data_IF_796447631232
#
_entry.id   IF_796447631232
#
_cell.length_a   1.000
_cell.length_b   1.000
_cell.length_c   1.000
_cell.angle_alpha   90.00
_cell.angle_beta   90.00
_cell.angle_gamma   90.00
#
_symmetry.space_group_name_H-M   'P 1'
#
loop_
_entity.id
_entity.type
_entity.pdbx_description
1 polymer ?
#
# COMPACT_ATOMS: atom_id res chain seq x y z
N UNK A 1 40.70 24.87 -60.58
CA UNK A 1 41.63 23.95 -59.36
C UNK A 1 40.46 23.53 -59.05
N UNK A 2 40.11 22.43 -58.65
CA UNK A 2 40.54 21.15 -59.04
C UNK A 2 39.47 19.88 -58.26
N UNK A 3 38.38 19.86 -58.61
CA UNK A 3 37.53 18.35 -58.25
C UNK A 3 38.84 17.38 -57.85
N UNK A 4 38.13 16.44 -56.70
CA UNK A 4 38.16 15.05 -56.29
C UNK A 4 37.38 14.55 -56.42
N UNK A 5 37.14 13.78 -57.09
CA UNK A 5 36.13 12.27 -56.47
C UNK A 5 37.41 10.79 -56.17
N UNK A 6 37.05 9.94 -55.60
CA UNK A 6 37.71 9.17 -55.53
C UNK A 6 36.97 8.14 -54.56
N UNK A 7 36.35 6.46 -55.65
CA UNK A 7 35.95 5.61 -54.84
C UNK A 7 36.94 4.81 -54.20
N UNK A 8 36.44 3.72 -54.03
CA UNK A 8 37.41 1.84 -53.67
C UNK A 8 37.61 1.71 -52.31
N UNK A 9 37.81 0.61 -52.06
CA UNK A 9 37.29 -0.93 -52.42
C UNK A 9 36.96 -1.81 -51.26
N UNK A 10 36.16 -2.89 -52.26
CA UNK A 10 35.87 -4.25 -50.95
C UNK A 10 36.98 -5.17 -51.44
N UNK A 11 37.33 -6.04 -50.08
CA UNK A 11 38.41 -6.58 -50.54
C UNK A 11 38.48 -7.64 -48.75
N UNK A 12 37.83 -8.90 -49.49
CA UNK A 12 37.30 -9.97 -48.28
C UNK A 12 39.13 -10.81 -48.46
N UNK A 13 39.16 -11.75 -47.17
CA UNK A 13 40.43 -12.66 -47.20
C UNK A 13 40.23 -13.43 -46.27
N UNK A 14 39.27 -14.84 -46.69
CA UNK A 14 39.72 -15.70 -45.91
C UNK A 14 41.01 -16.36 -45.32
N UNK A 15 41.31 -17.22 -44.29
CA UNK A 15 41.90 -18.40 -44.24
C UNK A 15 41.76 -18.75 -42.40
N UNK A 16 42.24 -20.26 -42.52
CA UNK A 16 41.58 -20.92 -41.55
C UNK A 16 42.76 -21.54 -40.36
N UNK A 17 41.93 -22.28 -39.55
CA UNK A 17 42.36 -23.39 -38.44
C UNK A 17 43.26 -22.87 -37.73
N UNK A 18 42.11 -23.35 -36.20
CA UNK A 18 42.76 -24.54 -35.21
C UNK A 18 42.05 -24.57 -33.92
N UNK A 19 41.58 -25.45 -33.69
CA UNK A 19 40.94 -25.58 -32.00
C UNK A 19 41.78 -25.60 -30.73
N UNK A 20 40.88 -25.18 -29.95
CA UNK A 20 40.97 -25.52 -28.22
C UNK A 20 39.91 -24.95 -27.78
N UNK A 21 38.85 -25.75 -27.19
CA UNK A 21 38.69 -26.55 -25.90
C UNK A 21 38.01 -25.72 -25.05
N UNK A 22 36.95 -26.85 -24.33
CA UNK A 22 36.85 -26.56 -23.32
C UNK A 22 36.57 -25.80 -22.33
N UNK A 23 35.51 -25.30 -21.64
CA UNK A 23 36.05 -24.71 -20.38
C UNK A 23 34.33 -25.63 -19.80
N UNK A 24 34.15 -26.60 -19.40
CA UNK A 24 33.11 -27.17 -18.56
C UNK A 24 33.54 -26.97 -16.96
N UNK A 25 33.10 -25.97 -15.88
CA UNK A 25 32.34 -26.21 -14.87
C UNK A 25 31.50 -27.49 -13.81
N UNK A 26 32.27 -28.38 -13.03
CA UNK A 26 31.44 -29.14 -12.65
C UNK A 26 30.45 -29.24 -11.74
N UNK A 27 29.29 -30.21 -12.35
CA UNK A 27 28.18 -30.53 -10.91
C UNK A 27 26.82 -31.08 -12.10
N UNK A 28 26.46 -32.04 -11.95
CA UNK A 28 25.55 -32.90 -12.10
C UNK A 28 25.04 -32.82 -13.54
N UNK A 29 25.50 -33.40 -14.31
CA UNK A 29 24.62 -33.86 -15.72
C UNK A 29 23.40 -34.79 -15.30
N UNK A 30 22.39 -34.50 -14.96
CA UNK A 30 20.96 -35.64 -14.99
C UNK A 30 20.06 -34.96 -16.09
N UNK A 31 19.46 -35.47 -16.59
CA UNK A 31 18.32 -35.08 -17.58
C UNK A 31 17.53 -33.90 -16.44
N UNK A 32 16.95 -33.03 -16.98
CA UNK A 32 16.22 -31.42 -16.24
C UNK A 32 15.40 -32.40 -15.78
N UNK A 33 14.55 -32.12 -14.46
CA UNK A 33 13.74 -32.53 -13.88
C UNK A 33 12.31 -32.79 -14.79
N UNK A 34 11.31 -33.97 -15.07
CA UNK A 34 10.26 -34.00 -15.65
C UNK A 34 9.29 -33.10 -14.93
N UNK A 35 8.32 -31.92 -15.95
CA UNK A 35 7.30 -31.70 -14.43
C UNK A 35 6.47 -32.73 -14.90
N UNK A 36 5.88 -32.86 -12.91
CA UNK A 36 4.68 -33.88 -13.17
C UNK A 36 3.39 -33.15 -13.47
N UNK A 37 2.79 -34.01 -14.14
CA UNK A 37 1.22 -33.83 -14.64
C UNK A 37 0.62 -33.25 -13.98
N UNK A 38 -0.25 -32.06 -14.57
CA UNK A 38 -1.08 -31.31 -13.34
C UNK A 38 -1.85 -32.57 -12.78
N UNK A 39 -1.73 -32.50 -11.73
CA UNK A 39 -3.23 -33.43 -10.99
C UNK A 39 -4.55 -33.18 -11.28
N UNK A 40 -5.78 -34.30 -10.98
CA UNK A 40 -6.24 -33.74 -11.44
C UNK A 40 -6.90 -32.38 -10.47
N UNK A 41 -8.12 -31.46 -10.61
CA UNK A 41 -8.71 -30.04 -10.40
C UNK A 41 -9.13 -30.51 -9.62
N UNK A 42 -8.40 -29.79 -7.59
CA UNK A 42 -9.18 -29.68 -6.79
C UNK A 42 -11.06 -29.73 -6.88
N UNK A 43 -11.94 -30.54 -6.32
CA UNK A 43 -12.87 -29.41 -6.69
C UNK A 43 -13.38 -28.54 -5.83
N UNK A 44 -14.38 -27.54 -5.78
CA UNK A 44 -14.86 -26.06 -4.80
C UNK A 44 -15.00 -27.02 -3.41
N UNK A 45 -14.53 -26.43 -2.17
CA UNK A 45 -14.98 -26.74 -1.11
C UNK A 45 -14.49 -28.17 -0.61
N UNK A 46 -12.87 -28.67 -1.39
CA UNK A 46 -12.49 -29.88 -0.46
C UNK A 46 -11.00 -29.03 0.42
N UNK A 47 -11.51 -29.63 2.14
CA UNK A 47 -10.66 -29.33 2.73
C UNK A 47 -9.19 -29.20 2.60
N UNK A 48 -8.51 -28.35 2.72
CA UNK A 48 -6.97 -28.28 2.41
C UNK A 48 -6.07 -29.50 2.85
N UNK A 49 -5.00 -29.60 2.38
CA UNK A 49 -4.45 -30.95 2.86
C UNK A 49 -4.04 -31.19 4.14
N UNK A 50 -3.59 -31.95 5.36
CA UNK A 50 -3.49 -31.68 6.90
C UNK A 50 -1.95 -31.23 6.32
N UNK A 51 -1.46 -30.46 7.55
CA UNK A 51 0.22 -30.20 7.38
C UNK A 51 0.91 -31.54 7.76
N UNK A 52 2.01 -31.31 7.30
CA UNK A 52 2.59 -32.68 7.54
C UNK A 52 3.12 -32.72 8.82
N UNK A 53 3.24 -34.32 9.11
CA UNK A 53 2.87 -34.68 10.34
C UNK A 53 4.45 -34.81 11.22
N UNK A 54 5.45 -34.69 10.14
CA UNK A 54 6.42 -34.61 10.48
C UNK A 54 6.93 -33.42 10.19
N UNK A 55 8.85 -32.30 11.01
CA UNK A 55 8.91 -31.58 10.62
C UNK A 55 9.96 -32.08 9.31
N UNK A 56 10.14 -31.07 8.22
CA UNK A 56 10.68 -31.51 7.26
C UNK A 56 12.09 -30.94 7.45
N UNK A 57 12.80 -31.88 8.04
CA UNK A 57 14.52 -31.67 8.14
C UNK A 57 15.37 -30.81 6.45
N UNK A 58 15.60 -29.74 6.90
CA UNK A 58 16.20 -28.92 5.35
C UNK A 58 15.44 -29.28 3.92
N UNK A 59 14.22 -28.83 3.93
CA UNK A 59 13.57 -28.54 2.77
C UNK A 59 14.53 -27.56 1.73
N UNK A 60 15.80 -26.96 1.93
CA UNK A 60 16.70 -26.33 0.86
C UNK A 60 17.96 -26.77 0.52
N UNK A 61 18.18 -27.92 1.12
CA UNK A 61 19.30 -28.96 0.83
C UNK A 61 21.01 -28.28 0.52
N UNK A 62 20.88 -27.38 1.93
CA UNK A 62 21.91 -26.69 2.43
C UNK A 62 22.45 -27.54 3.02
N UNK A 63 23.31 -28.51 2.92
CA UNK A 63 23.92 -29.87 3.41
C UNK A 63 25.19 -29.15 4.52
N UNK A 64 25.11 -30.11 5.55
CA UNK A 64 25.93 -29.43 7.23
C UNK A 64 27.61 -30.04 6.81
N UNK A 65 28.37 -29.79 7.33
CA UNK A 65 29.51 -29.88 8.13
C UNK A 65 30.03 -28.59 8.52
N UNK A 66 29.94 -28.37 9.73
CA UNK A 66 30.36 -27.50 10.41
C UNK A 66 31.17 -28.30 11.38
N UNK A 67 32.24 -28.90 11.63
CA UNK A 67 32.79 -29.32 12.52
C UNK A 67 33.70 -27.83 13.21
N UNK A 68 33.16 -28.10 14.47
CA UNK A 68 33.40 -27.06 15.55
C UNK A 68 35.29 -27.12 15.69
N UNK A 69 35.97 -26.12 15.50
CA UNK A 69 37.41 -26.31 16.24
C UNK A 69 37.90 -25.89 17.87
N UNK A 70 38.39 -27.38 18.13
CA UNK A 70 38.74 -26.95 19.42
C UNK A 70 39.44 -25.82 19.98
N UNK A 71 38.74 -25.46 21.23
CA UNK A 71 39.51 -24.11 21.74
C UNK A 71 40.83 -24.45 22.82
N UNK A 72 41.73 -24.42 22.13
CA UNK A 72 43.16 -24.69 23.28
C UNK A 72 44.15 -24.26 22.38
N UNK A 73 44.51 -22.44 22.10
CA UNK A 73 45.55 -22.34 22.34
C UNK A 73 45.76 -20.40 22.33
N UNK A 74 45.77 -19.77 23.33
CA UNK A 74 46.24 -18.05 23.21
C UNK A 74 47.21 -17.90 24.07
N UNK A 75 48.18 -17.83 23.86
CA UNK A 75 49.29 -17.40 24.11
C UNK A 75 49.43 -16.02 25.32
N UNK A 76 49.74 -15.82 26.52
CA UNK A 76 49.36 -14.41 27.18
C UNK A 76 50.53 -13.19 26.37
N UNK A 77 49.45 -11.96 27.05
CA UNK A 77 50.52 -11.18 26.38
C UNK A 77 51.10 -10.07 27.43
N UNK A 78 52.40 -9.64 26.77
CA UNK A 78 53.34 -8.97 27.59
C UNK A 78 53.19 -7.45 27.80
N UNK A 79 53.53 -6.64 28.99
CA UNK A 79 53.73 -6.06 30.15
C UNK A 79 53.85 -4.97 29.25
N UNK A 80 53.25 -3.70 29.84
CA UNK A 80 53.50 -2.52 29.74
C UNK A 80 54.83 -1.64 29.58
N UNK A 81 54.89 -0.04 29.70
CA UNK A 81 55.79 0.85 29.80
C UNK A 81 56.00 1.80 28.47
N UNK A 82 55.79 2.96 28.09
CA UNK A 82 55.75 4.38 28.64
C UNK A 82 55.22 5.15 27.91
N UNK A 83 55.32 6.69 28.44
CA UNK A 83 55.85 8.03 28.13
C UNK A 83 55.01 8.25 27.26
N UNK A 84 54.49 9.70 27.38
CA UNK A 84 54.00 11.22 26.27
C UNK A 84 54.72 11.54 25.60
N UNK A 85 54.95 12.43 24.96
CA UNK A 85 53.95 13.61 24.80
C UNK A 85 53.30 14.24 23.76
N UNK A 86 52.32 14.94 23.85
CA UNK A 86 51.87 16.26 22.98
C UNK A 86 53.31 16.81 22.55
N UNK A 87 52.94 17.54 21.11
CA UNK A 87 52.34 18.71 21.21
C UNK A 87 51.90 19.63 19.82
N UNK A 88 50.73 20.16 19.70
CA UNK A 88 50.24 21.11 18.54
C UNK A 88 51.04 20.65 16.92
N UNK A 89 49.91 22.07 16.06
CA UNK A 89 50.33 22.89 15.04
C UNK A 89 49.50 22.18 13.51
N UNK A 90 48.59 22.82 12.88
CA UNK A 90 48.13 24.02 12.22
C UNK A 90 48.51 24.00 10.43
N UNK A 91 48.01 23.98 10.11
CA UNK A 91 47.94 24.57 8.49
C UNK A 91 47.21 23.81 7.66
N UNK A 92 46.35 24.62 6.65
CA UNK A 92 45.69 24.97 5.71
C UNK A 92 45.53 23.52 4.53
N UNK A 93 44.05 24.07 3.75
CA UNK A 93 43.81 24.14 2.24
C UNK A 93 43.13 23.20 1.71
N UNK A 94 42.20 23.28 1.37
CA UNK A 94 41.87 23.21 -0.07
C UNK A 94 41.82 21.35 -0.77
N UNK A 95 40.50 20.78 -0.68
CA UNK A 95 40.25 21.19 -2.21
C UNK A 95 38.44 20.39 -2.28
N UNK A 96 38.08 20.19 -2.99
CA UNK A 96 36.29 19.56 -4.22
C UNK A 96 36.73 17.75 -3.45
N UNK A 97 35.07 17.63 -2.81
CA UNK A 97 35.68 16.62 -3.36
C UNK A 97 33.83 16.05 -3.56
N UNK A 98 33.16 16.15 -5.12
CA UNK A 98 32.25 15.68 -5.78
C UNK A 98 31.53 14.42 -4.90
N UNK A 99 30.55 13.96 -4.43
CA UNK A 99 29.94 12.91 -3.98
C UNK A 99 29.50 11.92 -5.38
N UNK A 100 29.90 10.95 -5.80
CA UNK A 100 29.22 10.26 -6.46
C UNK A 100 27.94 9.15 -5.85
N UNK A 101 27.11 9.61 -5.38
CA UNK A 101 25.95 8.58 -4.95
C UNK A 101 25.32 8.27 -6.69
N UNK A 102 25.18 7.16 -7.56
CA UNK A 102 24.40 7.11 -8.23
C UNK A 102 24.28 5.01 -8.06
N UNK A 103 22.82 4.89 -7.80
CA UNK A 103 22.85 3.20 -7.82
C UNK A 103 20.87 3.67 -7.90
N UNK A 104 20.89 3.27 -9.44
CA UNK A 104 20.35 2.22 -10.32
C UNK A 104 20.36 1.11 -9.16
N UNK A 105 18.64 0.54 -9.80
CA UNK A 105 18.01 -0.19 -9.87
C UNK A 105 16.73 -0.03 -11.05
N UNK A 106 16.98 -0.24 -11.92
CA UNK A 106 15.81 -0.39 -13.03
C UNK A 106 16.00 -1.51 -14.09
N UNK A 107 15.25 -2.49 -13.75
CA UNK A 107 15.20 -3.69 -14.73
C UNK A 107 16.03 -4.78 -15.24
N UNK A 108 15.46 -5.54 -16.12
CA UNK A 108 15.20 -5.75 -17.06
C UNK A 108 13.75 -6.56 -17.52
N UNK A 109 13.33 -6.65 -18.78
CA UNK A 109 13.48 -6.87 -19.92
C UNK A 109 12.60 -5.93 -21.22
N UNK A 110 13.82 -5.48 -22.43
CA UNK A 110 13.53 -5.44 -23.78
C UNK A 110 12.16 -6.00 -24.77
N UNK A 111 11.94 -5.97 -25.54
CA UNK A 111 11.61 -6.96 -26.75
C UNK A 111 10.63 -5.89 -27.80
N UNK A 112 11.28 -5.60 -29.10
CA UNK A 112 11.69 -4.62 -29.84
C UNK A 112 10.56 -5.77 -31.46
N UNK A 113 9.63 -5.06 -31.43
CA UNK A 113 8.49 -4.68 -33.02
C UNK A 113 8.74 -5.75 -33.82
N UNK A 114 8.00 -5.68 -35.13
CA UNK A 114 7.38 -4.74 -35.56
C UNK A 114 6.12 -4.96 -36.47
N UNK A 115 5.71 -3.79 -36.89
CA UNK A 115 3.80 -2.88 -37.36
C UNK A 115 4.08 -4.34 -39.10
N UNK A 116 2.58 -4.64 -38.90
CA UNK A 116 2.04 -4.49 -40.28
C UNK A 116 0.79 -4.34 -40.09
N UNK A 117 -0.21 -3.54 -40.57
CA UNK A 117 -1.53 -3.21 -41.08
C UNK A 117 -2.79 -3.75 -40.37
N UNK A 118 -3.26 -2.23 -40.53
CA UNK A 118 -4.81 -2.17 -40.37
C UNK A 118 -5.78 -2.62 -41.15
N UNK A 119 -7.28 -2.13 -41.63
CA UNK A 119 -8.25 -3.46 -40.80
C UNK A 119 -9.58 -3.71 -41.28
N UNK A 120 -9.71 -4.63 -40.96
CA UNK A 120 -11.15 -4.88 -41.14
C UNK A 120 -12.39 -4.94 -40.16
N UNK A 121 -13.90 -4.70 -40.61
CA UNK A 121 -14.56 -3.93 -40.05
C UNK A 121 -15.65 -5.35 -39.64
N UNK A 122 -16.38 -4.52 -38.00
CA UNK A 122 -17.82 -5.09 -37.92
C UNK A 122 -18.33 -6.44 -38.66
N UNK A 123 -19.19 -7.13 -37.55
CA UNK A 123 -20.38 -7.30 -36.99
C UNK A 123 -20.79 -8.01 -35.82
N UNK A 124 -21.15 -7.77 -35.41
CA UNK A 124 -22.66 -8.17 -33.92
C UNK A 124 -23.75 -9.33 -34.56
N UNK A 125 -23.74 -10.17 -33.85
CA UNK A 125 -25.45 -10.78 -34.16
C UNK A 125 -26.70 -10.63 -32.94
N UNK A 126 -27.11 -9.96 -33.27
CA UNK A 126 -28.64 -9.92 -32.77
C UNK A 126 -29.23 -11.35 -32.14
N UNK A 127 -29.88 -11.64 -30.92
CA UNK A 127 -30.16 -13.03 -30.71
C UNK A 127 -31.71 -12.99 -30.65
N UNK A 128 -32.82 -13.68 -31.41
CA UNK A 128 -34.31 -13.06 -31.51
C UNK A 128 -35.09 -13.20 -30.74
N UNK A 129 -36.21 -12.37 -30.30
CA UNK A 129 -37.37 -12.85 -29.40
C UNK A 129 -38.56 -13.81 -30.00
N UNK A 130 -39.16 -14.55 -29.56
CA UNK A 130 -39.83 -15.54 -29.27
C UNK A 130 -40.88 -15.74 -27.92
N UNK A 131 -42.03 -14.33 -28.24
CA UNK A 131 -43.44 -15.02 -28.10
C UNK A 131 -43.89 -15.62 -27.34
N UNK A 132 -44.30 -14.79 -25.73
CA UNK A 132 -45.97 -15.36 -25.77
C UNK A 132 -46.35 -17.71 -25.43
N UNK A 133 -46.97 -17.52 -24.07
CA UNK A 133 -48.10 -16.50 -23.40
C UNK A 133 -48.98 -17.72 -23.24
N UNK A 134 -49.16 -18.32 -22.14
CA UNK A 134 -50.38 -18.82 -21.75
C UNK A 134 -50.48 -18.84 -20.02
N UNK A 135 -51.63 -18.18 -19.22
CA UNK A 135 -51.90 -18.64 -17.86
C UNK A 135 -53.02 -19.49 -17.73
N UNK A 136 -53.48 -20.47 -17.12
CA UNK A 136 -54.62 -19.78 -16.30
C UNK A 136 -54.64 -20.41 -14.48
N UNK A 137 -55.51 -19.83 -14.04
CA UNK A 137 -56.26 -19.45 -12.63
C UNK A 137 -56.76 -20.92 -12.37
N UNK A 138 -56.61 -21.02 -10.93
CA UNK A 138 -57.74 -21.06 -9.82
C UNK A 138 -57.58 -21.90 -8.47
N UNK A 139 -58.20 -21.14 -7.66
CA UNK A 139 -58.86 -21.80 -6.84
C UNK A 139 -57.80 -22.94 -5.16
N UNK A 140 -57.77 -21.65 -4.39
CA UNK A 140 -58.41 -21.79 -2.71
C UNK A 140 -58.68 -23.47 -2.09
N UNK A 141 -58.14 -23.91 -1.63
CA UNK A 141 -59.02 -24.42 -0.10
C UNK A 141 -58.16 -24.95 0.84
N UNK A 142 -58.73 -24.58 2.51
CA UNK A 142 -57.98 -24.78 3.36
C UNK A 142 -58.82 -26.01 4.42
N UNK A 143 -58.34 -27.15 5.31
CA UNK A 143 -58.92 -27.37 6.40
C UNK A 143 -58.11 -27.47 7.52
N UNK A 144 -58.24 -26.42 8.93
CA UNK A 144 -59.17 -26.95 9.73
C UNK A 144 -58.55 -27.76 10.40
N UNK A 145 -58.83 -28.46 11.46
CA UNK A 145 -58.79 -27.59 13.27
C UNK A 145 -58.50 -29.05 14.25
N UNK A 146 -57.55 -28.81 15.48
CA UNK A 146 -57.68 -29.16 16.58
C UNK A 146 -58.32 -28.75 17.91
N UNK A 147 -59.13 -28.84 18.88
CA UNK A 147 -59.34 -28.62 19.67
C UNK A 147 -58.78 -29.05 21.10
N UNK A 148 -59.29 -29.01 22.54
CA UNK A 148 -60.15 -28.41 23.21
C UNK A 148 -59.86 -27.35 24.43
N UNK A 149 -61.22 -26.73 25.02
CA UNK A 149 -61.87 -26.43 26.19
C UNK A 149 -60.58 -26.25 27.64
N UNK A 150 -61.04 -24.96 28.24
CA UNK A 150 -62.08 -24.70 29.21
C UNK A 150 -61.67 -23.40 29.61
N UNK A 151 -62.25 -22.40 30.22
CA UNK A 151 -63.01 -21.48 31.08
C UNK A 151 -62.20 -21.05 32.30
N UNK A 152 -62.38 -20.23 33.01
CA UNK A 152 -63.36 -19.24 33.62
C UNK A 152 -63.46 -17.78 33.22
N UNK A 153 -64.56 -17.05 33.72
CA UNK A 153 -64.93 -15.83 33.42
C UNK A 153 -64.37 -14.87 34.41
N UNK A 154 -64.25 -13.38 33.48
CA UNK A 154 -64.20 -12.23 34.61
C UNK A 154 -64.39 -11.55 33.72
N UNK A 155 -65.65 -10.51 33.73
CA UNK A 155 -66.47 -9.87 33.05
C UNK A 155 -66.35 -8.49 33.85
N UNK A 156 -65.51 -7.44 33.24
CA UNK A 156 -65.46 -5.60 33.28
C UNK A 156 -66.10 -5.56 31.71
N UNK A 157 -66.85 -4.38 32.02
CA UNK A 157 -67.21 -3.50 31.17
C UNK A 157 -66.22 -3.06 30.00
N UNK A 158 -67.05 -3.03 29.00
CA UNK A 158 -66.42 -2.16 27.85
C UNK A 158 -67.87 -1.36 26.86
N UNK A 159 -68.12 -0.16 27.34
CA UNK A 159 -68.83 0.77 26.30
C UNK A 159 -68.50 1.66 25.26
N UNK A 160 -68.53 1.15 23.96
CA UNK A 160 -68.83 1.79 22.70
C UNK A 160 -67.85 3.44 23.18
N UNK A 161 -67.35 3.64 21.96
CA UNK A 161 -66.86 5.09 21.59
C UNK A 161 -66.22 4.74 20.04
N UNK A 162 -66.63 5.03 19.07
CA UNK A 162 -66.71 6.18 17.99
C UNK A 162 -65.38 5.78 17.87
N UNK A 163 -64.72 5.08 16.57
CA UNK A 163 -63.58 5.23 15.34
C UNK A 163 -63.59 6.65 14.90
N UNK A 164 -62.54 7.11 15.02
CA UNK A 164 -61.68 8.49 14.60
C UNK A 164 -60.69 8.27 13.70
N UNK A 165 -60.59 7.97 12.06
CA UNK A 165 -59.62 7.97 11.69
C UNK A 165 -57.81 8.49 12.27
N UNK A 166 -57.63 7.60 12.51
CA UNK A 166 -56.25 8.28 12.75
C UNK A 166 -55.27 8.39 11.56
N UNK A 167 -55.48 9.89 12.04
CA UNK A 167 -53.79 10.17 10.71
C UNK A 167 -52.80 9.50 10.69
N UNK A 168 -51.89 8.86 9.82
CA UNK A 168 -50.86 8.42 10.17
C UNK A 168 -49.82 9.29 10.96
N UNK A 169 -49.47 9.90 11.80
CA UNK A 169 -47.64 10.24 12.61
C UNK A 169 -46.99 10.38 11.63
N UNK A 170 -46.47 11.25 11.71
CA UNK A 170 -45.86 11.94 10.76
C UNK A 170 -44.31 10.95 11.06
N UNK A 171 -43.81 9.74 10.16
CA UNK A 171 -42.71 9.66 10.22
C UNK A 171 -41.69 10.70 10.60
N UNK A 172 -41.16 10.57 11.83
CA UNK A 172 -40.14 11.36 12.31
C UNK A 172 -39.04 10.82 11.42
N UNK A 173 -38.45 11.87 10.61
CA UNK A 173 -37.58 12.57 9.44
C UNK A 173 -36.23 11.92 10.19
N UNK A 174 -35.66 10.64 9.71
CA UNK A 174 -33.94 10.66 9.57
C UNK A 174 -33.29 11.15 11.02
N UNK A 175 -33.08 9.81 11.89
CA UNK A 175 -31.90 9.61 12.60
C UNK A 175 -30.42 9.50 11.65
N UNK A 176 -30.26 10.92 11.00
CA UNK A 176 -28.78 11.04 10.45
C UNK A 176 -27.98 11.40 11.39
N UNK A 177 -27.29 9.95 11.37
CA UNK A 177 -25.62 10.17 12.59
C UNK A 177 -24.96 11.67 12.54
N UNK A 178 -24.71 11.75 13.15
CA UNK A 178 -23.82 12.63 13.34
C UNK A 178 -22.42 12.63 13.19
N UNK A 179 -21.92 13.65 11.75
CA UNK A 179 -20.23 13.20 11.89
C UNK A 179 -19.20 13.02 12.65
N UNK A 180 -18.50 12.14 12.43
CA UNK A 180 -17.75 11.59 13.67
C UNK A 180 -16.15 12.27 13.17
N UNK A 181 -16.22 12.66 12.20
CA UNK A 181 -14.75 13.59 11.26
C UNK A 181 -15.31 14.28 10.13
N UNK A 182 -14.60 15.30 9.27
CA UNK A 182 -14.62 16.21 8.13
C UNK A 182 -13.59 15.12 7.40
N UNK A 183 -13.86 15.48 6.07
CA UNK A 183 -12.70 15.17 4.73
C UNK A 183 -13.34 15.93 3.40
N UNK A 184 -12.14 16.17 2.37
CA UNK A 184 -12.43 16.76 1.56
C UNK A 184 -12.55 15.94 0.30
N UNK A 185 -13.63 16.13 -0.42
CA UNK A 185 -13.83 14.93 -1.57
C UNK A 185 -12.44 13.91 -2.22
N UNK A 186 -11.69 12.82 -2.85
CA UNK A 186 -11.33 12.79 -3.16
C UNK A 186 -10.84 13.59 -4.43
N UNK A 187 -9.11 13.19 -4.67
CA UNK A 187 -8.89 14.46 -5.77
C UNK A 187 -8.54 15.61 -5.39
N UNK A 188 -8.94 16.02 -4.22
CA UNK A 188 -9.08 17.68 -3.62
C UNK A 188 -7.55 18.12 -2.97
N UNK A 189 -6.90 18.00 -3.41
CA UNK A 189 -5.29 18.28 -3.52
C UNK A 189 -5.24 19.73 -2.30
N UNK A 190 -4.24 20.06 -2.15
CA UNK A 190 -3.67 20.97 -1.11
C UNK A 190 -3.81 22.00 -2.44
N UNK A 191 -3.90 22.91 -2.50
CA UNK A 191 -3.68 24.24 -3.27
C UNK A 191 -2.12 24.39 -4.07
N UNK A 192 -1.84 24.27 -5.34
CA UNK A 192 -0.42 23.94 -6.18
C UNK A 192 0.68 22.99 -5.38
N UNK A 193 -0.43 21.87 -4.83
CA UNK A 193 0.35 21.07 -4.45
C UNK A 193 0.46 19.44 -5.83
N UNK A 194 -0.55 19.68 -6.31
CA UNK A 194 -0.41 19.24 -8.30
C UNK A 194 -1.88 19.20 -8.53
N UNK A 195 -2.66 17.68 -9.05
CA UNK A 195 -3.79 17.93 -9.72
C UNK A 195 -4.19 16.36 -9.39
N UNK A 196 -5.13 16.33 -8.48
CA UNK A 196 -5.65 15.01 -8.04
C UNK A 196 -6.42 13.97 -8.61
N UNK A 197 -6.83 12.98 -8.24
CA UNK A 197 -7.37 11.57 -8.99
C UNK A 197 -8.66 12.00 -9.16
N UNK A 198 -9.29 12.57 -9.98
CA UNK A 198 -10.77 12.46 -9.99
C UNK A 198 -11.82 11.29 -9.50
N UNK A 199 -11.15 10.51 -9.70
CA UNK A 199 -11.72 8.79 -9.10
C UNK A 199 -12.75 8.58 -7.65
N UNK A 200 -13.79 8.18 -7.20
CA UNK A 200 -13.66 8.30 -6.54
C UNK A 200 -14.66 6.45 -6.08
N UNK A 201 -13.25 5.99 -6.37
CA UNK A 201 -13.28 4.61 -6.40
C UNK A 201 -13.33 4.18 -5.11
N UNK A 202 -13.67 3.27 -4.15
CA UNK A 202 -13.19 2.77 -2.78
C UNK A 202 -12.65 1.44 -3.34
N UNK A 203 -11.74 1.55 -3.50
CA UNK A 203 -10.43 0.25 -4.10
C UNK A 203 -9.95 -0.81 -3.10
N UNK A 204 -10.33 -0.36 -1.32
CA UNK A 204 -10.39 -1.94 -0.48
C UNK A 204 -11.62 -1.83 0.48
N UNK A 205 -12.91 -1.30 0.32
CA UNK A 205 -14.26 -1.79 1.05
C UNK A 205 -14.20 -2.46 2.26
N UNK A 206 -13.56 -3.17 2.30
CA UNK A 206 -13.98 -4.00 3.57
C UNK A 206 -12.38 -3.96 4.93
N UNK A 207 -11.62 -3.33 3.83
CA UNK A 207 -10.14 -3.05 4.94
C UNK A 207 -10.04 -2.48 6.43
N UNK A 208 -9.43 -2.94 7.22
CA UNK A 208 -9.35 -2.03 8.84
C UNK A 208 -8.67 -0.77 8.07
N UNK A 209 -9.00 0.23 9.27
CA UNK A 209 -7.90 1.53 9.18
C UNK A 209 -6.65 1.07 10.07
N UNK A 210 -5.50 1.65 9.30
CA UNK A 210 -4.12 1.04 9.44
C UNK A 210 -3.76 1.63 10.80
N UNK A 211 -4.44 2.05 11.44
CA UNK A 211 -4.54 2.66 12.70
C UNK A 211 -4.79 1.99 14.06
N UNK A 212 -4.47 1.55 14.91
CA UNK A 212 -5.48 0.86 15.78
C UNK A 212 -6.77 1.75 16.09
N UNK A 213 -5.81 2.77 16.99
CA UNK A 213 -6.74 3.32 18.40
C UNK A 213 -6.60 5.23 18.41
N UNK A 214 -5.42 5.71 17.73
CA UNK A 214 -5.23 6.87 17.85
C UNK A 214 -5.88 7.76 16.69
N UNK A 215 -6.29 9.15 16.99
CA UNK A 215 -6.73 10.44 16.06
C UNK A 215 -5.77 10.04 14.82
N UNK A 216 -6.15 10.06 13.54
CA UNK A 216 -5.56 9.92 12.41
C UNK A 216 -5.75 11.35 11.48
N UNK A 217 -5.11 11.83 10.66
CA UNK A 217 -5.02 13.05 10.21
C UNK A 217 -4.58 13.17 8.21
N UNK A 218 -5.56 12.74 8.04
CA UNK A 218 -4.72 12.46 6.03
C UNK A 218 -4.91 13.44 5.78
N UNK A 219 -3.11 13.64 5.17
CA UNK A 219 -2.56 15.44 4.87
C UNK A 219 -1.87 14.83 4.31
N UNK A 220 -0.98 15.94 3.25
CA UNK A 220 0.17 16.31 2.99
C UNK A 220 1.57 16.15 4.01
N UNK A 221 2.69 15.52 3.43
CA UNK A 221 3.58 15.80 4.83
C UNK A 221 4.78 16.54 4.18
N UNK A 222 4.88 16.90 2.89
CA UNK A 222 5.58 17.54 2.46
C UNK A 222 5.17 19.18 2.16
N UNK A 223 3.83 19.12 1.93
CA UNK A 223 2.93 20.36 1.54
C UNK A 223 2.09 21.19 2.76
N UNK A 224 2.28 20.41 3.60
CA UNK A 224 1.91 20.81 5.19
C UNK A 224 3.56 20.91 6.30
N UNK A 225 2.44 21.83 7.30
CA UNK A 225 3.74 22.28 8.21
C UNK A 225 4.27 20.83 8.65
N UNK A 226 5.98 21.39 9.23
CA UNK A 226 7.23 20.62 9.11
C UNK A 226 7.57 19.59 8.07
N UNK A 227 6.96 20.14 6.58
CA UNK A 227 7.34 19.24 5.17
C UNK A 227 8.36 19.92 4.83
N UNK A 228 9.29 19.57 3.50
CA UNK A 228 10.20 20.41 2.81
C UNK A 228 9.84 21.52 2.00
N UNK A 229 8.49 21.61 1.59
CA UNK A 229 7.97 22.84 0.79
C UNK A 229 7.25 23.65 1.80
N UNK A 230 6.43 23.30 2.54
CA UNK A 230 5.50 24.22 3.64
C UNK A 230 6.67 24.93 4.44
N UNK A 231 7.99 23.87 5.19
CA UNK A 231 8.38 24.33 6.08
C UNK A 231 7.75 24.52 7.65
N UNK A 232 8.27 25.21 8.64
CA UNK A 232 7.89 24.92 10.18
C UNK A 232 8.25 23.70 10.73
N UNK A 233 6.97 23.51 11.90
CA UNK A 233 7.67 22.09 12.35
C UNK A 233 6.50 21.11 11.96
N UNK A 234 7.44 19.90 12.14
CA UNK A 234 5.86 18.64 12.29
C UNK A 234 5.32 18.35 12.88
N UNK A 235 5.15 18.87 14.32
CA UNK A 235 4.49 18.76 15.34
C UNK A 235 3.60 20.13 15.55
N UNK A 236 3.69 20.40 14.76
CA UNK A 236 2.59 21.98 14.92
C UNK A 236 1.28 21.70 14.72
N UNK A 237 0.54 22.41 16.27
CA UNK A 237 -1.26 22.13 16.12
C UNK A 237 -1.91 22.17 15.01
N UNK A 238 -1.80 22.71 13.95
CA UNK A 238 -2.64 22.81 12.30
C UNK A 238 -2.44 21.23 12.10
N UNK A 239 -1.47 20.63 12.03
CA UNK A 239 -1.31 19.51 11.57
C UNK A 239 -2.41 18.30 12.07
N UNK A 240 -2.88 18.50 12.90
CA UNK A 240 -3.64 17.55 13.85
C UNK A 240 -5.31 18.42 14.04
N UNK A 241 -5.61 18.52 12.83
CA UNK A 241 -6.96 19.11 12.57
C UNK A 241 -7.78 18.44 11.15
N UNK A 242 -9.27 18.34 11.30
CA UNK A 242 -9.75 18.24 10.51
C UNK A 242 -10.20 19.52 9.68
N UNK A 243 -10.43 19.68 8.29
CA UNK A 243 -10.60 18.67 7.49
C UNK A 243 -9.58 17.59 6.68
N UNK A 244 -10.05 16.14 6.63
CA UNK A 244 -8.60 15.48 6.08
C UNK A 244 -8.49 16.28 4.61
N UNK A 245 -7.53 15.94 4.13
CA UNK A 245 -7.78 16.13 2.35
C UNK A 245 -6.52 15.03 2.13
N UNK A 246 -6.95 14.58 0.42
CA UNK A 246 -6.29 13.76 -0.58
C UNK A 246 -4.97 14.07 -0.54
N UNK A 247 -3.82 13.26 -0.41
CA UNK A 247 -2.07 13.62 -1.26
C UNK A 247 -1.81 12.74 -1.88
N UNK A 248 -2.86 11.76 -2.52
CA UNK A 248 -2.33 10.76 -3.60
C UNK A 248 -2.56 12.11 -4.67
N UNK A 249 -1.28 11.77 -6.00
CA UNK A 249 -0.69 12.19 -6.96
C UNK A 249 -0.39 13.88 -7.09
N UNK A 250 0.19 14.26 -5.67
CA UNK A 250 1.19 15.69 -5.73
C UNK A 250 1.81 15.38 -5.81
N UNK A 251 2.35 16.31 -6.71
CA UNK A 251 4.08 16.53 -7.55
C UNK A 251 4.96 15.72 -6.28
N UNK A 252 5.69 15.18 -7.00
CA UNK A 252 7.20 14.83 -6.18
C UNK A 252 8.24 14.81 -7.32
N UNK A 253 9.50 14.57 -7.09
CA UNK A 253 10.60 14.90 -7.87
C UNK A 253 11.28 13.62 -8.36
N UNK A 254 10.92 12.55 -7.34
CA UNK A 254 11.37 10.90 -8.46
C UNK A 254 9.90 10.42 -9.19
N UNK A 255 10.65 9.54 -10.35
CA UNK A 255 10.12 9.10 -11.44
C UNK A 255 9.00 7.85 -10.89
N UNK A 256 7.82 8.31 -10.48
CA UNK A 256 7.02 7.41 -9.98
C UNK A 256 5.77 7.97 -10.52
N UNK A 257 4.95 7.01 -10.88
CA UNK A 257 3.65 7.22 -11.80
C UNK A 257 2.65 6.55 -11.54
N UNK A 258 1.36 6.63 -11.59
CA UNK A 258 0.23 5.95 -11.57
C UNK A 258 -0.96 6.15 -12.29
N UNK A 259 -1.62 5.39 -13.50
CA UNK A 259 -2.51 5.52 -14.37
C UNK A 259 -3.87 6.56 -14.02
N UNK A 260 -3.67 6.67 -12.78
CA UNK A 260 -4.84 7.47 -11.84
C UNK A 260 -4.74 9.09 -12.07
N UNK A 261 -3.73 9.04 -12.03
CA UNK A 261 -2.65 10.28 -12.09
C UNK A 261 -3.13 10.85 -13.26
N UNK A 262 -2.77 12.69 -13.26
CA UNK A 262 -3.22 13.20 -14.98
C UNK A 262 -1.78 13.36 -14.93
N UNK A 263 -1.19 13.30 -14.16
CA UNK A 263 0.40 13.77 -14.44
C UNK A 263 1.70 12.83 -13.86
N UNK A 264 2.64 13.02 -14.14
CA UNK A 264 3.96 11.86 -14.03
C UNK A 264 4.96 12.66 -13.10
N UNK A 265 5.52 11.86 -11.97
CA UNK A 265 6.15 12.44 -11.23
C UNK A 265 5.06 12.29 -9.95
N UNK A 266 4.25 11.15 -9.36
CA UNK A 266 3.40 11.96 -8.39
C UNK A 266 3.85 11.22 -6.88
N UNK A 267 3.17 11.50 -5.92
CA UNK A 267 2.85 10.56 -4.87
C UNK A 267 1.42 9.70 -5.08
N UNK A 268 2.43 7.99 -4.46
CA UNK A 268 1.87 6.65 -5.43
C UNK A 268 0.89 6.30 -3.62
N UNK A 269 0.66 6.80 -2.22
CA UNK A 269 0.06 6.59 -1.39
C UNK A 269 -0.83 7.31 -0.80
N UNK A 270 -1.45 7.52 0.45
CA UNK A 270 -1.77 8.64 1.62
C UNK A 270 -0.87 8.47 2.76
N UNK A 271 -0.34 10.00 3.18
CA UNK A 271 0.66 9.94 4.44
C UNK A 271 -0.50 10.18 5.96
N UNK A 272 -0.29 9.52 6.67
CA UNK A 272 -1.54 9.53 7.68
C UNK A 272 -0.34 9.95 8.76
N UNK A 273 -0.79 11.08 9.44
CA UNK A 273 -0.20 11.85 10.89
C UNK A 273 -0.83 11.11 11.67
N UNK A 274 -0.52 10.60 12.98
CA UNK A 274 -0.97 10.15 13.99
C UNK A 274 -0.84 10.68 15.39
N UNK A 275 -1.89 10.87 16.31
CA UNK A 275 -2.07 11.06 17.71
C UNK A 275 -2.49 12.27 17.65
N UNK A 276 -1.25 13.26 17.96
CA UNK A 276 -1.52 15.06 18.34
C UNK A 276 -0.20 15.59 18.45
N UNK A 277 0.03 17.03 18.33
CA UNK A 277 0.92 17.75 18.68
C UNK A 277 1.92 17.60 19.96
N UNK A 278 0.63 17.08 21.11
CA UNK A 278 2.00 16.61 22.44
C UNK A 278 2.31 15.03 22.16
N UNK A 279 1.83 14.32 21.31
CA UNK A 279 2.25 12.52 21.15
C UNK A 279 3.51 13.05 20.14
N UNK A 280 3.18 13.49 19.02
CA UNK A 280 4.48 14.05 17.99
C UNK A 280 5.77 14.79 18.56
N UNK A 281 5.61 15.57 19.79
CA UNK A 281 6.54 15.91 20.70
C UNK A 281 7.42 14.76 21.23
N UNK A 282 6.56 13.89 22.08
CA UNK A 282 6.92 12.59 22.62
C UNK A 282 8.19 11.61 21.99
N UNK A 283 7.19 10.98 21.01
CA UNK A 283 7.91 10.38 19.78
C UNK A 283 9.58 11.51 19.08
N UNK A 284 9.42 12.53 19.15
CA UNK A 284 10.59 13.38 18.62
C UNK A 284 11.78 13.32 19.83
N UNK A 285 11.35 13.09 21.31
CA UNK A 285 12.36 13.07 22.33
C UNK A 285 12.35 11.95 22.22
N UNK A 286 11.95 10.90 22.12
CA UNK A 286 12.45 9.63 22.19
C UNK A 286 13.31 9.29 21.10
N UNK A 287 14.18 8.35 21.64
CA UNK A 287 15.57 7.57 20.85
C UNK A 287 14.26 6.80 19.43
N UNK A 288 14.92 7.03 18.26
CA UNK A 288 14.41 6.02 17.27
C UNK A 288 13.88 4.70 17.49
N UNK A 289 15.09 3.77 18.03
CA UNK A 289 14.65 2.88 18.17
C UNK A 289 13.98 2.42 19.44
N UNK A 290 13.58 3.47 19.96
CA UNK A 290 12.64 2.91 21.19
C UNK A 290 11.45 3.84 21.31
N UNK A 291 10.84 4.19 19.86
CA UNK A 291 10.12 5.04 19.59
C UNK A 291 8.45 3.38 19.54
N UNK A 292 7.58 3.68 20.56
CA UNK A 292 6.41 2.77 20.00
C UNK A 292 5.13 3.41 20.90
N UNK A 293 4.84 4.31 20.27
CA UNK A 293 3.41 5.15 20.72
C UNK A 293 2.09 4.81 19.87
N UNK A 294 2.63 5.10 18.59
CA UNK A 294 1.09 4.90 17.42
C UNK A 294 1.37 3.59 16.96
N UNK A 295 -0.01 2.70 17.52
CA UNK A 295 0.25 1.16 16.18
C UNK A 295 -0.28 1.59 15.19
N UNK A 296 0.35 0.25 14.42
CA UNK A 296 -0.46 0.18 13.10
C UNK A 296 -0.64 -1.58 13.35
N UNK A 297 -1.86 -1.27 11.93
CA UNK A 297 -2.65 -2.47 12.30
C UNK A 297 -2.37 -3.26 10.70
N UNK A 298 -2.58 -4.65 10.48
CA UNK A 298 -2.93 -5.55 9.40
C UNK A 298 -4.45 -4.60 9.23
N UNK A 299 -4.88 -4.09 7.86
CA UNK A 299 -5.82 -3.70 7.16
C UNK A 299 -7.07 -5.09 6.87
N UNK A 300 -6.02 -6.29 6.52
CA UNK A 300 -7.00 -7.26 5.82
C UNK A 300 -6.05 -8.73 6.20
N UNK A 301 -6.77 -9.61 6.34
CA UNK A 301 -6.38 -11.03 6.23
C UNK A 301 -5.46 -11.30 5.45
N UNK A 302 -4.18 -11.60 5.74
CA UNK A 302 -3.12 -11.83 4.83
C UNK A 302 -2.13 -12.36 5.33
N UNK A 303 -0.73 -12.28 4.11
CA UNK A 303 0.84 -12.75 4.55
C UNK A 303 1.34 -11.34 4.38
N UNK A 304 2.67 -11.00 5.46
CA UNK A 304 3.30 -9.99 5.24
C UNK A 304 4.72 -10.89 4.15
N UNK A 305 4.31 -10.19 2.72
CA UNK A 305 5.21 -10.57 1.86
C UNK A 305 6.33 -10.31 1.55
N UNK A 306 6.27 -8.81 2.09
CA UNK A 306 8.01 -8.61 2.03
C UNK A 306 8.36 -7.65 3.47
N UNK A 307 9.55 -7.07 4.00
CA UNK A 307 9.71 -6.35 5.20
C UNK A 307 11.43 -6.19 3.82
N UNK A 308 11.40 -4.54 3.89
CA UNK A 308 12.46 -3.76 3.19
C UNK A 308 13.19 -3.24 4.46
N UNK A 309 14.04 -2.42 4.38
CA UNK A 309 14.48 -0.96 5.08
C UNK A 309 13.90 -0.13 5.70
N UNK A 310 12.72 -0.01 5.04
CA UNK A 310 11.78 1.30 5.71
C UNK A 310 10.06 0.65 5.26
N UNK A 311 9.95 -0.15 4.82
CA UNK A 311 8.91 -0.85 4.37
C UNK A 311 7.99 -2.49 4.85
N UNK A 312 6.48 -1.95 4.77
CA UNK A 312 5.89 -3.92 5.18
C UNK A 312 5.28 -3.91 3.99
N UNK A 313 4.98 -4.96 3.29
CA UNK A 313 4.06 -5.49 1.99
C UNK A 313 3.16 -6.75 2.76
N UNK A 314 1.71 -6.35 3.30
CA UNK A 314 1.23 -7.03 3.59
C UNK A 314 0.24 -7.59 1.81
N UNK A 315 0.11 -8.90 1.78
CA UNK A 315 -0.70 -9.49 0.33
C UNK A 315 -1.94 -9.82 0.63
N UNK A 316 -3.45 -9.45 0.36
CA UNK A 316 -4.30 -9.47 0.97
C UNK A 316 -5.41 -9.16 -0.26
N UNK A 317 -6.48 -10.33 -0.50
CA UNK A 317 -7.52 -9.71 -1.41
C UNK A 317 -6.83 -9.67 -2.80
N UNK A 318 -6.04 -9.67 -3.48
CA UNK A 318 -5.59 -9.33 -4.76
C UNK A 318 -4.81 -8.27 -4.71
N UNK A 319 -4.45 -7.77 -3.87
CA UNK A 319 -4.08 -6.40 -3.01
C UNK A 319 -2.44 -6.63 -2.37
N UNK A 320 -1.65 -5.50 -2.88
CA UNK A 320 -0.84 -5.63 -1.94
C UNK A 320 -0.93 -3.77 -1.03
N UNK A 321 -0.75 -4.06 0.20
CA UNK A 321 -0.80 -2.71 1.33
C UNK A 321 0.79 -2.58 1.48
N UNK A 322 1.26 -1.45 1.24
CA UNK A 322 2.55 -0.98 1.83
C UNK A 322 2.47 -0.44 2.80
N UNK A 323 2.88 -0.34 3.67
CA UNK A 323 2.79 0.31 4.93
C UNK A 323 4.81 1.02 5.13
N UNK A 324 4.91 2.14 5.67
CA UNK A 324 6.14 2.42 5.16
C UNK A 324 6.23 3.53 6.43
N UNK A 325 7.39 4.12 6.29
CA UNK A 325 8.03 4.95 7.55
C UNK A 325 7.42 4.50 9.08
N UNK A 326 6.65 3.29 9.24
CA UNK A 326 7.10 2.06 10.91
C UNK A 326 8.99 2.44 11.62
N UNK A 327 8.54 1.78 12.92
CA UNK A 327 10.25 1.60 13.59
C UNK A 327 10.43 0.11 13.00
N UNK A 328 11.68 0.89 12.07
CA UNK A 328 11.60 -1.08 11.62
C UNK A 328 12.26 -1.69 12.69
N UNK A 329 12.48 -1.27 13.87
CA UNK A 329 13.19 -2.28 14.89
C UNK A 329 12.53 -3.15 16.14
N UNK A 330 10.87 -2.12 15.51
CA UNK A 330 9.80 -2.82 16.77
C UNK A 330 8.69 -2.95 15.46
N UNK A 331 8.86 -3.99 14.65
CA UNK A 331 7.81 -4.60 14.23
C UNK A 331 7.35 -5.71 14.96
N UNK A 332 6.35 -6.12 14.87
CA UNK A 332 6.12 -7.35 15.38
C UNK A 332 5.97 -8.89 14.39
N UNK A 333 6.02 -8.15 13.23
CA UNK A 333 5.79 -9.27 12.33
C UNK A 333 7.04 -9.66 10.97
N UNK A 334 7.27 -10.46 10.83
CA UNK A 334 8.21 -10.35 9.67
C UNK A 334 8.06 -11.28 8.07
N UNK A 335 8.43 -11.40 7.40
CA UNK A 335 8.37 -11.90 6.24
C UNK A 335 8.08 -13.77 6.04
N UNK A 336 6.92 -13.89 5.89
CA UNK A 336 6.26 -15.22 5.87
C UNK A 336 5.10 -15.35 7.29
N UNK A 337 5.34 -14.32 7.72
CA UNK A 337 3.77 -14.32 8.71
C UNK A 337 2.61 -14.39 7.88
N UNK A 338 1.74 -14.63 8.71
CA UNK A 338 0.08 -15.02 8.42
C UNK A 338 -0.33 -13.99 9.25
N UNK A 339 -1.43 -12.51 8.89
CA UNK A 339 -2.10 -11.93 9.89
C UNK A 339 -3.20 -11.64 9.74
N UNK A 340 -4.26 -11.44 10.60
CA UNK A 340 -5.46 -11.26 10.41
C UNK A 340 -5.88 -9.78 10.76
N UNK A 341 -6.79 -8.94 10.00
CA UNK A 341 -7.47 -7.50 9.91
C UNK A 341 -7.35 -7.72 11.24
N UNK A 342 -6.53 -5.98 11.33
CA UNK A 342 -6.60 -5.68 13.41
C UNK A 342 -5.07 -6.22 13.85
N UNK A 343 -4.39 -7.29 13.64
CA UNK A 343 -2.97 -7.47 13.93
C UNK A 343 -2.00 -6.82 14.06
N UNK A 344 -1.48 -6.51 15.34
CA UNK A 344 -0.36 -5.49 15.09
C UNK A 344 0.50 -6.03 14.79
N UNK A 345 1.03 -5.04 14.02
CA UNK A 345 2.22 -5.13 13.21
C UNK A 345 3.43 -4.11 13.15
N UNK A 346 3.74 -3.07 14.15
CA UNK A 346 4.34 -2.11 14.67
C UNK A 346 3.93 -0.81 15.18
N UNK A 347 4.83 0.05 14.69
CA UNK A 347 4.60 1.70 14.86
C UNK A 347 4.96 2.71 14.36
N UNK A 348 3.99 3.98 14.27
CA UNK A 348 4.46 5.06 13.36
C UNK A 348 5.58 5.58 13.92
N UNK A 349 6.80 5.66 13.05
CA UNK A 349 8.00 6.40 13.02
C UNK A 349 8.29 7.36 11.61
N UNK A 350 9.43 7.30 11.68
CA UNK A 350 9.98 8.36 10.39
C UNK A 350 11.13 7.48 9.83
N UNK A 351 11.62 6.65 9.72
CA UNK A 351 12.38 5.27 9.06
C UNK A 351 11.91 5.03 7.75
N UNK A 352 13.22 6.11 6.57
CA UNK A 352 13.59 5.83 5.53
C UNK A 352 14.48 5.14 4.92
N UNK A 353 15.31 4.12 5.51
CA UNK A 353 16.30 3.67 5.04
C UNK A 353 17.76 4.34 4.71
N UNK A 354 17.75 5.36 5.21
CA UNK A 354 18.22 6.57 5.24
C UNK A 354 18.73 7.80 6.13
N UNK A 355 18.48 9.30 5.45
CA UNK A 355 17.96 9.98 6.32
C UNK A 355 16.44 9.89 6.72
N UNK A 356 16.12 10.28 8.21
CA UNK A 356 14.85 10.13 8.20
C UNK A 356 13.78 11.59 8.15
N UNK A 357 12.39 10.67 7.67
CA UNK A 357 11.59 11.30 6.98
C UNK A 357 10.66 12.20 8.35
N UNK A 358 9.50 12.69 8.06
CA UNK A 358 8.90 13.07 9.46
C UNK A 358 7.68 12.30 9.94
N UNK A 359 7.50 12.18 11.29
CA UNK A 359 6.82 10.96 11.86
C UNK A 359 5.29 11.07 11.05
N UNK A 360 5.16 9.96 10.07
CA UNK A 360 3.74 9.75 9.83
C UNK A 360 3.92 8.03 9.10
N UNK A 361 2.70 7.58 8.76
CA UNK A 361 3.03 6.27 8.40
C UNK A 361 2.23 6.71 6.91
N UNK A 362 2.95 6.22 5.75
CA UNK A 362 2.68 6.61 4.45
C UNK A 362 2.13 4.95 3.72
N UNK A 363 0.64 5.40 3.23
CA UNK A 363 0.04 3.69 3.19
C UNK A 363 -0.38 3.90 1.54
N UNK A 364 0.37 2.70 0.53
CA UNK A 364 -0.32 2.11 -0.77
C UNK A 364 -0.86 1.62 -0.27
N UNK A 365 -1.77 1.21 -1.80
CA UNK A 365 -2.66 0.30 -1.92
C UNK A 365 -2.10 0.06 -3.61
N UNK A 366 -1.52 -0.88 -3.70
CA UNK A 366 -1.43 -2.10 -5.18
C UNK A 366 -2.45 -2.31 -5.58
N UNK A 367 -3.04 -2.55 -6.75
CA UNK A 367 -3.51 -3.84 -7.55
C UNK A 367 -3.24 -4.56 -9.04
N UNK A 368 -3.50 -5.68 -9.14
CA UNK A 368 -3.69 -6.10 -10.94
C UNK A 368 -4.95 -5.59 -10.92
N UNK A 369 -3.68 -4.70 -12.58
CA UNK A 369 -4.90 -4.24 -13.32
C UNK A 369 -5.55 -5.15 -14.09
N UNK A 370 -5.82 -6.98 -13.90
CA UNK A 370 -5.76 -7.89 -15.42
C UNK A 370 -4.89 -8.20 -16.20
N UNK A 371 -4.20 -7.12 -16.61
CA UNK A 371 -3.24 -7.65 -17.36
C UNK A 371 -1.83 -8.15 -16.85
N UNK A 372 -1.90 -8.61 -15.43
CA UNK A 372 -0.57 -8.65 -14.98
C UNK A 372 0.68 -7.98 -14.33
N UNK A 373 -0.17 -6.75 -14.30
CA UNK A 373 0.72 -5.61 -14.41
C UNK A 373 0.20 -4.88 -12.53
N UNK A 374 0.67 -4.77 -11.36
CA UNK A 374 0.51 -3.98 -10.79
C UNK A 374 0.64 -2.46 -10.92
N UNK A 375 -0.46 -2.14 -10.42
CA UNK A 375 -0.61 -0.51 -10.57
C UNK A 375 -0.90 -0.08 -9.29
N UNK A 376 -0.57 1.13 -8.61
CA UNK A 376 -0.94 1.91 -7.59
C UNK A 376 -2.37 2.72 -7.72
N UNK A 377 -3.42 2.21 -6.74
CA UNK A 377 -4.65 2.76 -7.08
C UNK A 377 -4.63 3.90 -5.59
N UNK A 378 -5.73 4.99 -5.70
CA UNK A 378 -5.75 5.97 -4.96
C UNK A 378 -6.04 5.04 -3.44
N UNK A 379 -5.78 5.28 -2.50
CA UNK A 379 -6.27 5.01 -0.94
C UNK A 379 -7.03 5.52 -0.05
N UNK A 380 -6.88 6.81 -0.68
CA UNK A 380 -7.98 8.23 0.34
C UNK A 380 -9.31 7.71 0.59
N UNK A 381 -9.95 7.40 -0.29
CA UNK A 381 -11.64 7.02 -0.04
C UNK A 381 -11.61 5.83 0.73
N UNK A 382 -10.51 4.97 0.39
CA UNK A 382 -10.54 3.53 1.50
C UNK A 382 -10.50 4.03 2.79
N UNK A 383 -9.66 4.70 2.87
CA UNK A 383 -9.18 5.04 4.49
C UNK A 383 -10.36 6.02 5.26
N UNK A 384 -10.69 6.80 4.28
CA UNK A 384 -12.14 7.13 4.81
C UNK A 384 -13.27 6.43 5.59
N UNK A 385 -13.72 5.38 4.61
CA UNK A 385 -14.73 4.40 5.00
C UNK A 385 -13.73 3.25 5.77
N UNK A 386 -12.57 2.94 6.33
CA UNK A 386 -12.52 2.32 6.82
C UNK A 386 -12.25 3.03 8.21
N UNK A 387 -12.14 4.47 8.52
CA UNK A 387 -12.37 5.02 9.44
C UNK A 387 -13.80 5.27 9.93
N UNK A 388 -14.80 6.02 9.14
CA UNK A 388 -15.67 5.61 9.21
C UNK A 388 -16.42 4.20 10.58
N UNK A 389 -15.78 3.00 9.60
CA UNK A 389 -16.01 2.02 10.12
C UNK A 389 -16.19 1.89 12.13
N UNK A 390 -14.74 2.45 12.19
CA UNK A 390 -13.29 2.37 13.24
C UNK A 390 -14.41 3.44 14.57
N UNK A 391 -14.53 4.69 14.13
CA UNK A 391 -15.14 5.33 14.41
C UNK A 391 -16.68 5.17 14.93
N UNK A 392 -17.56 4.24 14.32
CA UNK A 392 -18.81 3.82 14.14
C UNK A 392 -19.75 5.06 13.91
N UNK A 393 -19.36 5.84 12.84
CA UNK A 393 -19.69 7.28 12.45
C UNK A 393 -19.74 7.70 11.04
N UNK A 394 -20.84 8.46 10.42
CA UNK A 394 -20.22 8.73 8.86
C UNK A 394 -18.94 9.72 9.26
N UNK A 395 -18.72 10.00 7.91
CA UNK A 395 -17.66 11.24 7.68
C UNK A 395 -18.38 12.08 6.67
N UNK A 396 -17.97 13.44 7.54
CA UNK A 396 -18.61 14.55 6.27
C UNK A 396 -17.49 15.16 5.31
N UNK A 397 -18.17 14.54 4.32
CA UNK A 397 -17.58 15.72 2.60
C UNK A 397 -17.66 17.16 2.56
N UNK A 398 -16.42 17.60 2.06
CA UNK A 398 -16.90 18.84 2.12
C UNK A 398 -16.31 19.34 1.13
N UNK A 399 -17.57 19.68 0.12
CA UNK A 399 -16.81 20.40 -1.14
C UNK A 399 -15.56 21.21 -1.10
N UNK A 400 -14.79 20.71 -2.07
CA UNK A 400 -13.50 21.72 -1.99
C UNK A 400 -13.60 23.34 -2.45
N UNK A 401 -13.03 24.15 -1.51
CA UNK A 401 -13.38 25.59 -1.91
C UNK A 401 -13.17 25.73 -3.66
N UNK A 402 -14.09 26.10 -4.43
CA UNK A 402 -13.79 26.60 -6.27
C UNK A 402 -13.19 27.43 -5.64
N UNK A 403 -11.59 27.36 -6.68
CA UNK A 403 -10.43 27.73 -7.21
C UNK A 403 -11.06 29.85 -7.41
N UNK A 404 -10.74 30.15 -5.49
CA UNK A 404 -11.27 31.26 -5.70
C UNK A 404 -11.70 31.95 -3.95
N UNK A 405 -11.17 31.10 -2.84
CA UNK A 405 -10.54 31.62 -1.63
C UNK A 405 -9.17 31.84 -2.19
N UNK A 406 -8.62 32.54 -1.58
CA UNK A 406 -7.22 33.27 -2.08
C UNK A 406 -6.38 32.83 -0.95
N UNK A 407 -5.94 31.30 -1.01
CA UNK A 407 -5.03 30.25 -0.43
C UNK A 407 -4.02 30.68 -1.37
N UNK A 408 -2.79 31.74 -1.03
CA UNK A 408 -1.47 31.84 -2.06
C UNK A 408 -0.91 30.54 -2.41
N UNK A 409 -0.99 29.78 -4.02
CA UNK A 409 -0.65 28.86 -4.18
C UNK A 409 0.79 28.69 -3.41
N UNK A 410 1.37 27.73 -2.91
CA UNK A 410 3.04 26.90 -2.88
C UNK A 410 3.33 27.49 -3.88
N UNK A 411 4.39 28.56 -3.88
CA UNK A 411 5.24 28.49 -5.19
C UNK A 411 6.79 27.47 -4.91
N UNK A 412 6.93 26.21 -5.59
CA UNK A 412 7.53 25.15 -5.18
C UNK A 412 9.43 25.96 -6.17
N UNK A 413 10.48 26.33 -5.04
CA UNK A 413 11.39 26.61 -6.09
C UNK A 413 11.84 26.00 -7.28
N UNK A 414 12.93 26.95 -8.41
CA UNK A 414 12.57 26.01 -9.50
C UNK A 414 14.10 24.76 -8.90
N UNK A 415 14.26 23.96 -8.99
CA UNK A 415 15.36 23.08 -8.84
C UNK A 415 14.97 22.27 -7.28
N UNK A 416 13.98 22.86 -6.68
CA UNK A 416 13.60 21.92 -5.48
C UNK A 416 13.38 20.16 -5.86
N UNK A 417 14.00 19.63 -4.59
CA UNK A 417 13.95 18.25 -4.50
C UNK A 417 12.88 17.87 -3.34
N UNK A 418 11.47 17.23 -4.14
CA UNK A 418 10.57 16.78 -3.54
C UNK A 418 10.46 15.56 -3.62
N UNK A 419 11.14 15.35 -2.22
CA UNK A 419 11.57 14.01 -1.87
C UNK A 419 9.95 13.36 -0.55
N UNK A 420 10.10 12.31 -0.55
CA UNK A 420 8.41 11.48 -0.20
C UNK A 420 8.07 10.34 -1.50
#
# INVERSE_FOLDING_TARGET
>A
MRSARLLIASGAALLALSACDFIRFPGDGGPPPETPEPGPAVPPGAPGPPPPAAPVEDPYGLGGDAETPDDTDLPAPPSEDTDTPDPVSDGTDADDVEDPATDLDADPVDDVMPDTHAPDETESPEVPDTGTGETPEDATDTPTSEEPDAEPEDTGETGLDTETPTQPEPVSDTDTAEPTFSYYEAGALLPGSGQGAPDQTVYAPDMVFPIADAPAYLQSQVFSFGGGVAGGDQCDARNYAYPWRDNFCEVRSANRNSPYCPQNKVHQGQDIRVGSAESCNTIRRTPAADRAFQKVVAVEDGIISHVGSYSVNLRAGGRIYKYMHMNMNKLEVKAGDAVNAGDHIGYVSNDFGGTPTTFHLHFEITQNGGNGQWVHVPPYLSLVKAYERRENGPGEAIEAPSIGVASTPFVIPEGMEIIE
#
